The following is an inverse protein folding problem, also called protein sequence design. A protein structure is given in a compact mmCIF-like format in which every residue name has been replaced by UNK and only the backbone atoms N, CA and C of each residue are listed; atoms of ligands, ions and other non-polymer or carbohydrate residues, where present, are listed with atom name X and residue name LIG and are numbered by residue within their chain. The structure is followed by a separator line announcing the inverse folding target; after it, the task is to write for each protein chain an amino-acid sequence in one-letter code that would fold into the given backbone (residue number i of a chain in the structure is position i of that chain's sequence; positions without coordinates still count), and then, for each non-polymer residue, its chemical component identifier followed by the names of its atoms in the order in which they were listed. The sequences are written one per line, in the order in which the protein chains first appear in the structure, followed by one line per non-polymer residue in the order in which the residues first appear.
data_IF_829451941608
#
_entry.id   IF_829451941608
#
_cell.length_a   1.000
_cell.length_b   1.000
_cell.length_c   1.000
_cell.angle_alpha   90.00
_cell.angle_beta   90.00
_cell.angle_gamma   90.00
#
_symmetry.space_group_name_H-M   'P 1'
#
loop_
_entity.id
_entity.type
_entity.pdbx_description
1 polymer ?
#
# COMPACT_ATOMS: atom_id res chain seq x y z
N UNK A 1 3.91 -12.38 -16.47
CA UNK A 1 4.15 -10.92 -16.22
C UNK A 1 4.51 -10.96 -14.71
N UNK A 2 5.83 -10.39 -14.88
CA UNK A 2 6.66 -10.84 -13.63
C UNK A 2 6.16 -8.88 -12.79
N UNK A 3 5.65 -9.44 -11.67
CA UNK A 3 5.36 -7.75 -11.17
C UNK A 3 6.43 -7.16 -10.15
N UNK A 4 7.10 -6.11 -11.00
CA UNK A 4 7.53 -5.65 -10.43
C UNK A 4 6.81 -4.34 -9.17
N UNK A 5 6.72 -4.66 -8.11
CA UNK A 5 6.73 -3.58 -6.97
C UNK A 5 7.31 -1.89 -7.81
N UNK A 6 6.84 -1.47 -8.83
CA UNK A 6 7.52 -0.45 -8.74
C UNK A 6 7.40 1.31 -7.60
N UNK A 7 8.49 1.35 -7.47
CA UNK A 7 8.97 2.79 -6.76
C UNK A 7 8.82 4.07 -7.31
N UNK A 8 7.80 4.72 -7.46
CA UNK A 8 8.10 6.54 -8.25
C UNK A 8 9.48 7.01 -7.12
N UNK A 9 9.77 7.65 -8.09
CA UNK A 9 10.97 8.19 -7.18
C UNK A 9 10.50 9.70 -8.14
N UNK A 10 10.75 10.80 -7.34
CA UNK A 10 10.12 11.93 -7.15
C UNK A 10 11.29 12.81 -7.23
N UNK A 11 11.66 13.33 -8.29
CA UNK A 11 12.94 14.41 -8.63
C UNK A 11 12.21 15.71 -8.93
N UNK A 12 12.45 16.74 -8.05
CA UNK A 12 12.07 17.90 -8.30
C UNK A 12 12.93 18.93 -9.62
N UNK A 13 12.45 20.04 -10.21
CA UNK A 13 13.19 20.70 -11.19
C UNK A 13 14.32 21.77 -10.73
N UNK A 14 15.42 21.47 -11.36
CA UNK A 14 16.30 22.45 -11.33
C UNK A 14 16.52 22.66 -12.89
N UNK A 15 16.29 24.09 -13.26
CA UNK A 15 16.61 24.36 -14.82
C UNK A 15 18.43 25.71 -14.24
N UNK A 16 19.11 25.18 -15.78
CA UNK A 16 19.39 26.00 -16.46
C UNK A 16 19.90 25.78 -17.87
N UNK A 17 20.48 26.69 -18.64
CA UNK A 17 20.17 26.46 -20.06
C UNK A 17 21.15 26.05 -21.04
N UNK A 18 21.73 25.63 -21.46
CA UNK A 18 22.16 25.78 -23.01
C UNK A 18 21.23 24.97 -24.34
N UNK A 19 21.49 25.91 -25.43
CA UNK A 19 20.69 25.56 -26.73
C UNK A 19 19.90 25.24 -27.17
N UNK A 20 18.94 25.87 -28.22
CA UNK A 20 17.81 25.53 -28.71
C UNK A 20 17.76 25.58 -30.32
N UNK A 21 16.88 25.06 -30.99
CA UNK A 21 16.10 24.01 -30.71
C UNK A 21 16.18 23.25 -32.76
N UNK A 22 16.16 21.83 -31.89
CA UNK A 22 15.62 20.59 -32.81
C UNK A 22 14.42 19.75 -32.64
N UNK A 23 13.10 19.77 -33.69
CA UNK A 23 12.05 18.51 -33.57
C UNK A 23 12.28 17.88 -32.90
N UNK A 24 11.24 16.84 -32.05
CA UNK A 24 11.71 16.09 -31.11
C UNK A 24 9.60 15.57 -31.66
N UNK A 25 9.37 14.36 -31.52
CA UNK A 25 7.58 13.44 -31.38
C UNK A 25 7.56 13.56 -30.25
N UNK A 26 6.20 13.40 -29.79
CA UNK A 26 5.36 13.18 -28.31
C UNK A 26 6.24 11.72 -27.97
N UNK A 27 6.10 11.70 -26.54
CA UNK A 27 6.86 10.90 -25.80
C UNK A 27 5.63 9.56 -25.23
N UNK A 28 6.23 9.02 -24.83
CA UNK A 28 5.14 7.45 -25.27
C UNK A 28 4.23 7.83 -23.38
N UNK A 29 2.10 7.17 -23.68
CA UNK A 29 1.73 7.01 -22.87
C UNK A 29 1.78 5.64 -22.19
N UNK A 30 1.80 5.66 -20.75
CA UNK A 30 1.34 4.42 -20.35
C UNK A 30 0.21 3.99 -20.06
N UNK A 31 -0.64 3.12 -21.16
CA UNK A 31 -1.89 2.73 -21.25
C UNK A 31 -1.91 1.08 -20.33
N UNK A 32 -2.90 0.88 -19.24
CA UNK A 32 -3.22 -0.09 -18.56
C UNK A 32 -4.49 -0.47 -18.92
N UNK A 33 -5.22 -1.45 -19.61
CA UNK A 33 -6.47 -1.51 -19.56
C UNK A 33 -6.87 -2.95 -19.09
N UNK A 34 -8.14 -2.66 -18.17
CA UNK A 34 -8.56 -4.04 -17.64
C UNK A 34 -10.05 -3.90 -17.46
N UNK A 35 -10.72 -4.24 -18.28
CA UNK A 35 -12.52 -3.90 -19.11
C UNK A 35 -13.44 -4.55 -17.91
N UNK A 36 -14.14 -3.65 -17.30
CA UNK A 36 -15.60 -4.31 -16.63
C UNK A 36 -16.64 -3.49 -16.56
N UNK A 37 -17.58 -3.48 -17.00
CA UNK A 37 -19.21 -2.54 -16.90
C UNK A 37 -19.59 -2.15 -15.75
N UNK A 38 -19.39 -0.78 -15.46
CA UNK A 38 -20.06 -0.65 -14.73
C UNK A 38 -21.33 0.64 -15.09
N UNK A 39 -22.78 0.65 -15.02
CA UNK A 39 -23.54 1.45 -15.31
C UNK A 39 -23.72 3.07 -14.09
N UNK A 40 -23.22 3.66 -14.81
CA UNK A 40 -23.25 5.22 -13.73
C UNK A 40 -24.64 5.59 -13.95
N UNK A 41 -24.84 5.99 -12.90
CA UNK A 41 -25.76 7.69 -12.48
C UNK A 41 -24.98 8.79 -13.02
N UNK A 42 -25.81 9.47 -13.87
CA UNK A 42 -25.11 10.54 -14.28
C UNK A 42 -25.91 12.10 -13.36
N UNK A 43 -24.82 12.27 -12.61
CA UNK A 43 -24.97 13.95 -12.04
C UNK A 43 -24.27 15.03 -13.15
N UNK A 44 -25.22 16.28 -13.14
CA UNK A 44 -25.12 17.37 -13.91
C UNK A 44 -23.94 17.98 -13.71
N UNK A 45 -23.17 18.50 -14.51
CA UNK A 45 -21.68 19.35 -15.06
C UNK A 45 -22.19 20.72 -14.14
N UNK A 46 -21.49 20.64 -12.97
CA UNK A 46 -21.45 22.43 -12.13
C UNK A 46 -19.65 22.80 -12.20
N UNK A 47 -19.45 24.04 -13.09
CA UNK A 47 -18.45 24.78 -12.70
C UNK A 47 -18.37 25.19 -11.26
N UNK A 48 -17.44 24.76 -10.37
CA UNK A 48 -16.79 25.61 -9.62
C UNK A 48 -15.64 25.04 -9.16
N UNK A 49 -14.22 25.73 -9.75
CA UNK A 49 -13.16 25.99 -9.41
C UNK A 49 -13.16 26.27 -7.80
N UNK A 50 -13.24 25.74 -6.77
CA UNK A 50 -12.51 26.18 -5.59
C UNK A 50 -11.30 25.80 -4.97
N UNK A 51 -10.01 26.58 -5.56
CA UNK A 51 -9.26 26.83 -4.73
C UNK A 51 -9.14 27.23 -3.27
N UNK A 52 -9.71 26.61 -2.23
CA UNK A 52 -9.31 27.18 -1.08
C UNK A 52 -7.86 26.55 -0.77
N UNK A 53 -7.27 27.56 -0.91
CA UNK A 53 -5.88 27.11 -0.33
C UNK A 53 -5.70 27.44 0.60
N UNK A 54 -5.21 26.92 1.54
CA UNK A 54 -4.95 27.00 3.17
C UNK A 54 -3.68 28.62 2.71
N UNK A 55 -4.45 29.36 3.47
CA UNK A 55 -3.69 31.02 3.67
C UNK A 55 -2.35 30.41 4.48
N UNK A 56 -1.18 30.13 4.11
CA UNK A 56 0.03 29.98 5.06
C UNK A 56 0.72 28.84 4.78
N UNK A 57 -0.01 27.76 3.88
CA UNK A 57 0.58 26.76 3.75
C UNK A 57 1.87 26.37 2.81
N UNK A 58 2.38 25.54 2.89
CA UNK A 58 3.61 24.88 2.21
C UNK A 58 2.93 24.30 0.64
N UNK A 59 3.60 25.27 -0.09
CA UNK A 59 3.56 24.93 -1.64
C UNK A 59 3.64 23.58 -1.48
N UNK A 60 3.24 22.69 -2.48
CA UNK A 60 3.57 21.20 -2.86
C UNK A 60 2.98 20.99 -4.16
N UNK A 61 3.73 19.92 -5.25
CA UNK A 61 3.71 19.41 -6.16
C UNK A 61 3.42 17.68 -5.95
N UNK A 62 2.59 17.81 -6.86
CA UNK A 62 2.24 16.10 -7.03
C UNK A 62 1.34 15.20 -8.66
N UNK A 63 1.00 14.61 -8.46
CA UNK A 63 0.45 13.82 -9.87
C UNK A 63 -0.84 13.38 -9.12
N UNK A 64 -2.24 14.08 -9.86
CA UNK A 64 -3.58 13.73 -9.05
C UNK A 64 -4.05 13.22 -10.58
N UNK A 65 -5.40 12.17 -9.99
CA UNK A 65 -6.59 11.88 -11.20
C UNK A 65 -7.38 13.22 -10.75
N UNK A 66 -8.33 13.72 -11.79
CA UNK A 66 -9.41 14.30 -11.62
C UNK A 66 -10.63 14.27 -11.95
N UNK A 67 -10.56 12.60 -12.04
CA UNK A 67 -11.88 11.95 -12.93
C UNK A 67 -11.78 10.05 -12.72
N UNK A 68 -12.68 9.63 -12.57
CA UNK A 68 -12.45 8.10 -12.72
C UNK A 68 -11.45 7.22 -13.49
N UNK A 69 -11.24 7.94 -14.87
CA UNK A 69 -10.33 7.53 -15.97
C UNK A 69 -9.12 6.83 -15.18
N UNK A 70 -8.66 7.56 -13.71
CA UNK A 70 -7.54 7.04 -13.43
C UNK A 70 -6.46 7.76 -13.83
N UNK A 71 -6.49 8.46 -14.82
CA UNK A 71 -5.32 9.53 -15.47
C UNK A 71 -4.69 10.28 -14.74
N UNK A 72 -3.20 10.32 -14.20
CA UNK A 72 -2.73 11.03 -13.38
C UNK A 72 -2.28 12.14 -14.13
N UNK A 73 -2.02 13.78 -13.83
CA UNK A 73 -1.22 14.60 -14.39
C UNK A 73 -1.07 15.62 -13.31
N UNK A 74 -0.07 16.42 -13.97
CA UNK A 74 0.82 17.26 -12.90
C UNK A 74 -0.44 18.13 -12.11
N UNK A 75 -0.32 18.31 -10.66
CA UNK A 75 -1.08 19.28 -9.90
C UNK A 75 -0.35 19.92 -8.93
N UNK A 76 -0.41 21.17 -8.93
CA UNK A 76 -0.23 22.28 -7.77
C UNK A 76 -1.21 22.11 -6.24
N UNK A 77 -0.84 22.20 -5.29
CA UNK A 77 -1.88 22.24 -3.91
C UNK A 77 -0.76 22.87 -3.42
N UNK A 78 -1.57 23.28 -1.99
CA UNK A 78 -0.67 23.63 -0.87
C UNK A 78 -0.96 22.75 0.50
N UNK A 79 0.06 22.30 1.18
CA UNK A 79 0.06 21.97 2.04
C UNK A 79 -0.22 22.22 3.80
N UNK A 80 -1.22 21.98 4.40
CA UNK A 80 -1.20 22.54 5.72
C UNK A 80 -0.19 23.27 6.59
N UNK A 81 0.14 24.10 6.98
CA UNK A 81 0.94 24.90 7.97
C UNK A 81 0.97 23.79 8.90
N UNK A 82 2.25 22.85 9.05
CA UNK A 82 2.85 22.87 10.44
C UNK A 82 2.14 22.70 12.06
N UNK A 83 1.53 21.81 12.52
CA UNK A 83 1.71 21.99 13.60
C UNK A 83 2.90 21.69 14.64
N UNK A 84 2.81 22.22 16.30
CA UNK A 84 3.90 22.04 16.78
C UNK A 84 3.79 20.34 16.72
N UNK A 85 3.15 19.32 17.01
CA UNK A 85 3.28 18.08 16.95
C UNK A 85 3.86 17.35 15.69
N UNK A 86 3.83 18.00 14.34
CA UNK A 86 3.96 17.66 12.82
C UNK A 86 5.13 17.25 12.74
N UNK A 87 5.18 16.58 11.64
CA UNK A 87 7.05 16.63 10.59
C UNK A 87 6.43 16.90 8.94
N UNK A 88 7.27 17.49 8.60
CA UNK A 88 7.48 17.99 7.67
C UNK A 88 8.98 17.13 6.37
N UNK A 89 8.10 16.19 5.67
CA UNK A 89 9.19 15.32 5.21
C UNK A 89 8.84 15.33 3.87
N UNK A 90 9.88 15.59 3.02
CA UNK A 90 10.40 15.51 1.59
C UNK A 90 10.38 13.74 1.32
N UNK A 91 9.44 13.82 0.18
CA UNK A 91 9.11 12.11 -0.27
C UNK A 91 10.23 11.74 -1.07
N UNK A 92 11.27 10.61 -0.71
CA UNK A 92 12.08 10.39 -1.62
C UNK A 92 11.17 9.32 -2.57
N UNK A 93 10.75 8.16 -1.86
CA UNK A 93 9.74 7.00 -2.53
C UNK A 93 8.24 7.23 -2.44
N UNK A 94 7.54 6.66 -2.99
CA UNK A 94 6.00 6.36 -2.62
C UNK A 94 5.98 5.09 -3.58
N UNK A 95 5.55 3.63 -2.84
CA UNK A 95 4.82 2.45 -3.59
C UNK A 95 3.78 2.61 -4.22
N UNK A 96 3.52 2.03 -4.98
CA UNK A 96 1.90 2.23 -5.61
C UNK A 96 1.22 0.28 -5.29
N UNK A 97 0.20 0.64 -4.66
CA UNK A 97 -0.65 -0.78 -4.88
C UNK A 97 -2.09 -0.79 -5.30
N UNK A 98 -2.85 -1.84 -5.19
CA UNK A 98 -4.08 -1.83 -5.87
C UNK A 98 -4.94 -0.51 -5.05
N UNK A 99 -4.84 -0.09 -3.84
CA UNK A 99 -5.71 0.91 -2.92
C UNK A 99 -5.48 1.88 -3.65
N UNK A 100 -4.17 2.38 -4.66
CA UNK A 100 -4.16 3.65 -4.88
C UNK A 100 -5.03 3.32 -6.56
N UNK A 101 -4.73 2.23 -7.09
CA UNK A 101 -6.16 2.51 -8.51
C UNK A 101 -7.23 2.03 -7.93
N UNK A 102 -7.95 1.51 -7.18
CA UNK A 102 -8.86 1.09 -6.61
C UNK A 102 -9.77 2.60 -5.91
N UNK A 103 -8.78 3.85 -6.00
CA UNK A 103 -9.02 4.96 -5.01
C UNK A 103 -9.45 6.28 -6.71
N UNK A 104 -8.32 6.09 -7.30
CA UNK A 104 -8.31 6.93 -8.61
C UNK A 104 -9.62 6.55 -10.17
N UNK A 105 -9.56 5.35 -9.43
CA UNK A 105 -10.17 4.57 -10.63
C UNK A 105 -11.97 4.20 -10.15
N UNK A 106 -12.13 5.18 -8.66
CA UNK A 106 -13.60 5.14 -7.77
C UNK A 106 -14.24 3.93 -7.89
N UNK A 107 -13.99 2.71 -7.97
CA UNK A 107 -14.45 1.71 -7.95
C UNK A 107 -14.83 1.25 -6.64
N UNK A 108 -14.80 2.33 -5.54
CA UNK A 108 -15.11 1.87 -4.38
C UNK A 108 -16.54 3.23 -4.50
N UNK A 109 -16.58 4.31 -5.18
CA UNK A 109 -17.88 5.39 -4.92
C UNK A 109 -17.31 6.37 -3.59
N UNK A 110 -15.93 6.61 -3.33
CA UNK A 110 -15.65 7.01 -2.75
C UNK A 110 -14.22 8.58 -3.08
N UNK A 111 -13.83 8.72 -4.18
CA UNK A 111 -13.06 9.21 -4.85
C UNK A 111 -13.78 10.52 -4.48
N UNK A 112 -12.52 11.45 -3.73
CA UNK A 112 -12.57 12.93 -3.85
C UNK A 112 -11.73 13.52 -4.74
N UNK A 113 -11.99 13.88 -6.08
CA UNK A 113 -11.33 14.56 -6.95
C UNK A 113 -11.00 16.06 -6.51
N UNK A 114 -9.75 16.23 -6.64
CA UNK A 114 -8.66 15.84 -7.42
C UNK A 114 -8.04 14.91 -6.54
N UNK A 115 -7.59 13.90 -6.81
CA UNK A 115 -6.86 13.16 -5.62
C UNK A 115 -5.55 12.50 -6.18
N UNK A 116 -4.41 12.68 -5.45
CA UNK A 116 -3.22 12.39 -5.08
C UNK A 116 -3.14 10.96 -4.37
N UNK A 117 -2.82 10.08 -4.67
CA UNK A 117 -2.23 8.70 -4.37
C UNK A 117 -1.31 8.62 -3.85
N UNK A 118 -0.95 7.01 -3.23
CA UNK A 118 0.10 7.16 -2.53
C UNK A 118 0.28 6.98 -0.96
N UNK A 119 0.26 5.67 -0.57
CA UNK A 119 0.32 5.85 1.07
C UNK A 119 1.45 4.53 1.59
N UNK A 120 2.14 4.74 0.67
CA UNK A 120 3.35 3.50 1.03
C UNK A 120 5.36 4.65 1.09
N UNK A 121 4.92 5.63 1.70
CA UNK A 121 5.79 6.84 1.94
C UNK A 121 7.02 6.84 2.37
N UNK A 122 8.16 6.79 2.00
CA UNK A 122 9.35 6.79 2.30
C UNK A 122 10.19 8.29 2.27
N UNK A 123 10.50 9.00 3.22
CA UNK A 123 11.26 10.11 2.73
C UNK A 123 12.00 10.92 4.18
N UNK A 124 12.67 11.80 4.08
CA UNK A 124 13.62 12.43 4.68
C UNK A 124 12.58 13.71 5.27
N UNK A 125 13.37 13.74 6.83
CA UNK A 125 12.30 14.64 7.65
C UNK A 125 13.37 15.83 7.35
N UNK A 126 12.22 16.98 6.90
CA UNK A 126 13.16 18.54 6.80
C UNK A 126 12.66 19.50 7.86
N UNK A 127 11.87 19.63 7.97
CA UNK A 127 11.07 20.06 9.24
C UNK A 127 10.35 19.48 10.89
N UNK A 128 10.29 19.97 11.74
CA UNK A 128 9.59 19.94 13.00
C UNK A 128 9.02 20.73 13.40
N UNK A 129 7.68 20.46 14.01
CA UNK A 129 7.13 21.58 15.12
C UNK A 129 7.96 21.52 16.14
N UNK A 130 7.64 22.69 17.58
CA UNK A 130 8.22 22.78 18.66
C UNK A 130 7.94 21.78 19.50
N UNK A 131 7.41 21.04 19.54
CA UNK A 131 6.69 20.02 20.20
C UNK A 131 7.45 18.14 19.82
N UNK A 132 7.84 18.24 18.78
CA UNK A 132 7.90 17.49 18.08
C UNK A 132 9.00 16.37 18.96
N UNK A 133 9.57 15.55 19.51
CA UNK A 133 10.13 14.94 20.21
C UNK A 133 10.76 13.74 19.47
N UNK A 134 9.78 12.63 18.72
CA UNK A 134 10.34 11.40 18.02
C UNK A 134 11.67 11.94 16.68
N UNK A 135 11.43 12.88 16.13
CA UNK A 135 12.49 12.90 15.15
C UNK A 135 12.91 14.30 14.89
N UNK A 136 13.84 14.40 13.98
CA UNK A 136 14.68 15.13 13.53
C UNK A 136 14.98 15.84 12.28
N UNK A 137 15.21 17.00 12.14
CA UNK A 137 15.35 17.02 10.56
C UNK A 137 16.71 15.61 9.82
N UNK A 138 16.75 15.29 8.87
CA UNK A 138 17.63 14.08 8.71
C UNK A 138 17.36 12.94 8.97
N UNK A 139 16.12 13.19 9.56
CA UNK A 139 16.04 11.49 9.49
C UNK A 139 15.29 10.45 8.64
N UNK A 140 15.37 9.98 8.33
CA UNK A 140 14.81 8.76 7.63
C UNK A 140 13.59 8.06 8.02
N UNK A 141 12.43 8.18 7.14
CA UNK A 141 11.54 8.02 7.65
C UNK A 141 10.00 7.79 7.09
N UNK A 142 9.02 6.77 7.18
CA UNK A 142 8.04 6.36 6.48
C UNK A 142 6.78 6.42 6.61
N UNK A 143 5.68 6.68 6.32
CA UNK A 143 4.31 7.57 6.46
C UNK A 143 3.24 6.25 5.46
N UNK A 144 2.83 5.00 6.57
CA UNK A 144 1.93 4.30 5.72
C UNK A 144 0.25 4.63 5.36
N UNK A 145 -0.86 3.71 5.65
CA UNK A 145 -1.93 4.49 5.64
C UNK A 145 -2.60 5.17 5.97
N UNK A 146 -2.03 5.92 7.45
CA UNK A 146 -3.06 6.77 8.29
C UNK A 146 -2.31 7.56 8.49
N UNK A 147 -2.74 8.73 8.37
CA UNK A 147 -1.70 10.20 8.95
C UNK A 147 -2.73 10.77 10.19
N UNK A 148 -3.70 10.53 10.91
CA UNK A 148 -4.82 10.90 11.87
C UNK A 148 -5.62 9.87 12.26
N UNK A 149 -6.27 9.79 13.71
CA UNK A 149 -7.59 9.18 14.49
C UNK A 149 -8.68 9.98 15.70
N UNK A 150 -9.05 9.54 15.75
CA UNK A 150 -9.49 10.44 16.96
C UNK A 150 -8.91 10.73 18.16
N UNK A 151 -7.82 8.86 18.52
CA UNK A 151 -6.96 9.74 19.40
C UNK A 151 -7.23 9.23 21.09
N UNK A 152 -8.63 8.95 21.13
CA UNK A 152 -8.99 8.85 22.60
C UNK A 152 -10.31 7.86 22.50
N UNK A 153 -10.21 7.29 21.84
CA UNK A 153 -11.23 5.81 21.66
C UNK A 153 -10.91 4.26 22.32
N UNK A 154 -11.11 3.31 22.51
CA UNK A 154 -10.47 2.49 23.28
C UNK A 154 -9.47 1.52 22.11
N UNK A 155 -9.60 1.94 20.86
CA UNK A 155 -8.88 1.18 19.80
C UNK A 155 -7.38 1.77 19.81
N UNK A 156 -7.40 3.69 20.52
CA UNK A 156 -6.37 4.27 20.13
C UNK A 156 -5.85 4.13 21.08
N UNK A 157 -6.64 4.28 23.12
CA UNK A 157 -5.81 3.78 24.08
C UNK A 157 -4.93 2.47 24.04
N UNK A 158 -5.68 1.37 23.34
CA UNK A 158 -4.83 0.32 23.21
C UNK A 158 -3.65 0.18 22.00
N UNK A 159 -3.36 1.15 21.18
CA UNK A 159 -2.20 1.33 19.83
C UNK A 159 -2.52 0.53 18.90
N UNK A 160 -4.26 0.19 18.95
CA UNK A 160 -4.96 0.01 17.52
C UNK A 160 -5.77 0.97 17.01
N UNK A 161 -4.85 2.26 16.84
CA UNK A 161 -5.60 2.90 15.85
C UNK A 161 -6.22 2.98 14.58
N UNK A 162 -5.68 1.97 13.99
CA UNK A 162 -6.11 1.18 12.48
C UNK A 162 -7.21 0.74 12.87
N UNK A 163 -7.96 0.66 13.81
CA UNK A 163 -9.10 -0.19 14.13
C UNK A 163 -10.30 1.13 15.10
N UNK A 164 -9.77 2.62 14.50
CA UNK A 164 -10.77 3.70 15.07
C UNK A 164 -11.96 3.56 13.63
N UNK A 165 -12.37 3.83 14.35
CA UNK A 165 -13.82 4.54 13.70
C UNK A 165 -13.44 6.09 12.57
N UNK A 166 -12.69 6.50 13.37
CA UNK A 166 -12.68 8.09 12.91
C UNK A 166 -10.81 8.19 12.41
N UNK A 167 -10.69 7.01 11.66
CA UNK A 167 -9.13 7.40 10.89
C UNK A 167 -9.40 7.69 9.45
N UNK A 168 -7.85 8.50 9.67
CA UNK A 168 -7.39 9.76 8.43
C UNK A 168 -6.76 9.36 7.53
N UNK A 169 -7.35 8.81 6.48
CA UNK A 169 -6.46 7.94 5.05
C UNK A 169 -4.99 8.74 4.82
N UNK A 170 -4.38 8.71 4.32
CA UNK A 170 -3.16 9.37 4.19
C UNK A 170 -3.44 9.87 2.36
N UNK A 171 -4.21 9.36 1.49
CA UNK A 171 -4.84 9.71 0.39
C UNK A 171 -6.26 9.33 0.63
N UNK A 172 -6.87 10.40 -0.07
CA UNK A 172 -8.62 10.42 -0.14
C UNK A 172 -9.07 10.55 1.26
N UNK A 173 -8.56 10.68 2.50
CA UNK A 173 -9.46 11.08 3.67
C UNK A 173 -10.02 12.29 4.09
N UNK A 174 -10.59 12.38 5.10
CA UNK A 174 -11.02 13.74 5.67
C UNK A 174 -10.61 14.03 6.72
N UNK A 175 -9.47 15.16 6.94
CA UNK A 175 -9.09 15.35 8.16
C UNK A 175 -9.74 16.98 8.85
N UNK A 176 -10.90 15.93 9.47
CA UNK A 176 -11.83 17.05 10.04
C UNK A 176 -10.90 18.18 11.42
N UNK A 177 -9.64 17.89 11.61
CA UNK A 177 -9.12 18.51 12.60
C UNK A 177 -7.79 19.71 11.73
N UNK A 178 -8.33 19.73 10.16
CA UNK A 178 -7.36 20.43 10.04
C UNK A 178 -8.84 21.01 8.02
N UNK A 179 -9.79 21.69 9.20
CA UNK A 179 -10.68 22.16 7.66
C UNK A 179 -11.35 21.08 6.95
N UNK A 180 -11.34 19.83 7.24
CA UNK A 180 -12.24 19.04 6.47
C UNK A 180 -11.55 19.07 4.84
N UNK A 181 -10.51 19.38 4.47
CA UNK A 181 -9.85 19.17 3.05
C UNK A 181 -9.33 17.89 3.13
N UNK A 182 -9.52 17.23 1.92
CA UNK A 182 -9.39 16.17 1.24
C UNK A 182 -7.58 15.44 1.68
N UNK A 183 -7.45 14.47 2.46
CA UNK A 183 -5.98 14.51 2.60
C UNK A 183 -5.23 14.05 0.83
N UNK A 184 -3.88 14.36 0.55
CA UNK A 184 -3.42 14.02 -0.45
C UNK A 184 -1.79 13.19 -0.52
N UNK A 185 -1.80 12.13 -0.89
CA UNK A 185 -0.77 11.47 -0.75
C UNK A 185 0.24 11.58 -1.06
N UNK A 186 1.31 9.92 -0.96
CA UNK A 186 2.37 10.76 -1.71
C UNK A 186 3.25 10.89 -2.62
N UNK A 187 2.81 10.57 -3.73
CA UNK A 187 2.54 11.16 -5.28
C UNK A 187 2.80 12.47 -5.33
N UNK A 188 3.83 13.18 -4.30
CA UNK A 188 4.07 14.75 -4.48
C UNK A 188 5.42 14.67 -3.45
N UNK A 189 5.69 15.73 -3.63
CA UNK A 189 7.43 16.02 -3.01
C UNK A 189 7.72 16.13 -2.26
N UNK A 190 6.17 16.75 -0.75
CA UNK A 190 6.39 17.13 0.36
C UNK A 190 5.05 16.65 1.08
N UNK A 191 5.20 15.79 2.21
CA UNK A 191 3.97 15.50 3.17
C UNK A 191 4.63 16.25 4.51
N UNK A 192 3.02 17.23 5.03
CA UNK A 192 2.85 17.00 6.58
C UNK A 192 2.55 16.06 7.40
N UNK A 193 2.98 15.33 8.17
CA UNK A 193 2.64 14.17 9.04
C UNK A 193 2.72 14.53 10.95
N UNK A 194 1.75 14.08 11.51
CA UNK A 194 1.31 14.20 12.79
C UNK A 194 2.76 13.27 13.11
N UNK A 195 3.62 13.42 14.15
CA UNK A 195 4.56 12.53 14.81
C UNK A 195 3.97 11.28 15.00
N UNK A 196 2.99 11.05 15.34
CA UNK A 196 2.47 9.89 15.55
C UNK A 196 2.34 8.83 14.61
N UNK A 197 1.92 9.26 14.12
CA UNK A 197 1.51 8.33 12.39
C UNK A 197 3.12 8.03 11.62
N UNK A 198 4.54 8.77 12.01
CA UNK A 198 5.70 8.65 11.39
C UNK A 198 5.75 7.65 11.89
N UNK A 199 6.97 6.51 11.21
CA UNK A 199 7.28 5.37 11.73
C UNK A 199 8.85 5.93 11.15
N UNK A 200 10.24 5.35 11.90
CA UNK A 200 11.55 5.44 11.83
C UNK A 200 11.82 4.05 11.18
N UNK A 201 12.58 4.67 9.68
CA UNK A 201 12.94 3.69 8.55
C UNK A 201 14.42 3.20 9.04
N UNK A 202 14.78 1.38 9.48
CA UNK A 202 15.88 1.23 10.25
C UNK A 202 16.99 1.92 9.40
N UNK A 203 18.26 2.08 9.77
CA UNK A 203 19.53 1.68 8.92
C UNK A 203 19.79 0.56 8.45
N UNK A 204 20.33 0.93 6.75
CA UNK A 204 20.59 -0.41 6.66
C UNK A 204 19.44 -0.83 5.18
N UNK A 205 18.52 -0.31 5.66
CA UNK A 205 17.51 -0.80 4.59
C UNK A 205 17.32 0.06 3.59
N UNK A 206 17.65 -0.95 1.87
CA UNK A 206 17.26 -0.08 0.75
C UNK A 206 15.63 0.61 0.69
N UNK A 207 15.61 2.33 0.78
CA UNK A 207 14.50 2.99 1.12
C UNK A 207 13.20 2.79 -0.20
N UNK A 208 13.63 2.74 -0.97
CA UNK A 208 12.69 2.03 -2.44
C UNK A 208 12.30 0.75 -2.06
N UNK A 209 12.61 -0.13 -1.51
CA UNK A 209 12.52 -1.41 -0.93
C UNK A 209 11.84 -1.46 0.16
N UNK A 210 11.67 -0.72 0.95
CA UNK A 210 11.22 0.02 2.32
C UNK A 210 9.89 0.51 2.05
N UNK A 211 9.24 0.96 1.50
CA UNK A 211 8.02 1.59 1.12
C UNK A 211 6.78 0.73 0.90
N UNK A 212 7.11 -0.35 0.14
CA UNK A 212 6.11 -1.24 0.10
C UNK A 212 5.87 -2.09 1.43
N UNK A 213 6.69 -2.13 2.26
CA UNK A 213 6.34 -2.76 3.61
C UNK A 213 5.28 -1.52 4.48
N UNK A 214 4.73 -0.67 4.10
CA UNK A 214 4.55 0.99 4.91
C UNK A 214 2.75 -0.04 4.80
N UNK A 215 2.50 -1.04 4.25
CA UNK A 215 1.13 -1.78 3.55
C UNK A 215 1.32 -2.77 3.49
N UNK A 216 1.28 -3.47 2.67
CA UNK A 216 1.66 -4.67 2.22
C UNK A 216 2.57 -5.87 2.96
N UNK A 217 3.72 -4.66 3.27
CA UNK A 217 4.28 -5.38 4.73
C UNK A 217 4.04 -5.86 6.04
N UNK A 218 3.14 -4.80 6.47
CA UNK A 218 2.30 -4.59 8.08
C UNK A 218 1.10 -5.41 7.45
N UNK A 219 0.60 -5.27 6.46
CA UNK A 219 -1.00 -6.41 6.77
C UNK A 219 -0.45 -7.49 6.76
N UNK A 220 0.39 -8.58 6.21
CA UNK A 220 0.75 -9.47 6.39
C UNK A 220 1.35 -9.99 7.40
N UNK A 221 2.13 -9.07 8.09
CA UNK A 221 2.66 -9.03 9.52
C UNK A 221 2.11 -9.16 10.88
N UNK A 222 1.02 -8.58 10.84
CA UNK A 222 0.37 -8.06 11.84
C UNK A 222 -0.68 -9.11 12.15
N UNK A 223 -0.99 -10.13 11.18
CA UNK A 223 -2.43 -11.65 11.46
C UNK A 223 -1.12 -12.35 12.08
N UNK A 224 0.19 -12.58 11.30
CA UNK A 224 1.13 -13.78 11.84
C UNK A 224 1.67 -13.71 12.76
N UNK A 225 1.77 -12.58 13.35
CA UNK A 225 2.32 -12.37 14.77
C UNK A 225 1.03 -12.34 15.84
N UNK A 226 -0.15 -11.85 15.49
CA UNK A 226 -1.62 -12.13 16.22
C UNK A 226 -1.72 -13.64 16.41
N UNK A 227 -1.53 -14.34 15.59
CA UNK A 227 -2.26 -15.37 15.89
C UNK A 227 -1.20 -16.55 15.92
N UNK A 228 0.06 -16.06 16.38
CA UNK A 228 1.26 -17.21 16.70
C UNK A 228 1.86 -17.89 15.23
N UNK A 229 1.72 -16.92 14.20
CA UNK A 229 2.41 -17.68 12.68
C UNK A 229 3.76 -17.45 12.23
N UNK A 230 4.31 -17.02 13.32
CA UNK A 230 6.08 -16.69 13.33
C UNK A 230 7.04 -17.45 13.92
N UNK A 231 6.66 -18.80 14.25
CA UNK A 231 7.37 -19.86 14.98
C UNK A 231 8.33 -20.71 13.30
N UNK A 232 9.41 -21.39 13.85
CA UNK A 232 9.89 -22.15 12.65
C UNK A 232 8.94 -23.11 13.07
N UNK A 233 9.35 -24.05 11.61
CA UNK A 233 8.75 -25.45 11.91
C UNK A 233 6.94 -25.40 11.65
N UNK A 234 6.19 -24.55 11.60
CA UNK A 234 4.87 -23.55 11.50
C UNK A 234 4.87 -23.81 9.73
N UNK A 235 3.64 -24.59 9.62
CA UNK A 235 3.01 -24.50 8.08
C UNK A 235 2.20 -23.48 7.52
N UNK A 236 2.51 -22.48 6.56
CA UNK A 236 2.10 -21.42 5.95
C UNK A 236 1.19 -21.58 4.91
N UNK A 237 0.07 -21.73 4.85
CA UNK A 237 -0.61 -21.37 3.24
C UNK A 237 -1.02 -19.93 3.12
N UNK A 238 -0.15 -19.30 1.78
CA UNK A 238 -0.92 -18.46 0.73
C UNK A 238 -1.17 -18.43 -0.32
N UNK A 239 -2.41 -18.15 -0.31
CA UNK A 239 -3.27 -17.81 -1.43
C UNK A 239 -2.94 -16.36 -2.10
N UNK A 240 -3.02 -17.09 -3.76
CA UNK A 240 -2.46 -15.54 -4.36
C UNK A 240 -0.78 -15.30 -3.99
N UNK A 241 -0.32 -15.10 -5.21
CA UNK A 241 0.88 -14.29 -5.09
C UNK A 241 1.00 -12.83 -6.02
N UNK A 242 0.09 -12.30 -5.71
CA UNK A 242 0.79 -10.50 -5.88
C UNK A 242 1.15 -10.32 -4.64
N UNK A 243 1.14 -8.46 -4.51
CA UNK A 243 1.94 -8.20 -3.75
C UNK A 243 1.75 -8.03 -2.69
N UNK A 244 0.84 -8.11 -2.26
CA UNK A 244 0.83 -9.19 -0.11
C UNK A 244 1.15 -10.40 -0.56
N UNK A 245 1.08 -11.38 -0.69
CA UNK A 245 1.34 -12.99 -1.38
C UNK A 245 2.86 -12.79 -1.10
N UNK A 246 3.33 -12.36 -2.51
CA UNK A 246 4.81 -12.38 -2.06
C UNK A 246 5.89 -11.95 -1.14
N UNK A 247 5.13 -11.04 -0.16
CA UNK A 247 5.40 -10.56 1.15
C UNK A 247 5.17 -11.51 2.22
N UNK A 248 4.04 -11.97 1.95
CA UNK A 248 3.40 -13.08 3.26
C UNK A 248 4.46 -14.33 3.13
N UNK A 249 5.18 -14.66 1.97
CA UNK A 249 6.22 -15.51 1.31
C UNK A 249 7.23 -15.18 2.49
N UNK A 250 8.34 -13.92 1.88
CA UNK A 250 8.94 -13.51 2.51
C UNK A 250 9.14 -13.88 3.85
N UNK A 251 7.94 -12.87 4.97
CA UNK A 251 7.68 -13.40 6.01
C UNK A 251 8.09 -14.53 6.70
N UNK A 252 7.10 -15.36 6.05
CA UNK A 252 7.00 -17.07 6.82
C UNK A 252 8.70 -17.54 6.39
N UNK A 253 9.50 -17.76 5.00
CA UNK A 253 10.75 -17.83 5.18
C UNK A 253 11.68 -17.03 5.87
N UNK A 254 11.42 -15.84 6.44
CA UNK A 254 12.25 -15.54 7.46
C UNK A 254 12.40 -15.67 9.01
N UNK A 255 11.02 -15.97 8.99
CA UNK A 255 10.57 -16.78 10.36
C UNK A 255 10.96 -18.38 10.27
N UNK A 256 11.79 -18.77 9.40
CA UNK A 256 11.93 -20.27 9.46
C UNK A 256 10.37 -21.13 9.51
N UNK A 257 9.27 -21.10 8.19
CA UNK A 257 8.01 -21.35 8.29
C UNK A 257 8.37 -22.40 7.29
N UNK A 258 7.43 -23.63 7.24
CA UNK A 258 7.55 -24.32 5.83
C UNK A 258 6.25 -23.61 5.27
N UNK A 259 6.40 -23.32 3.74
CA UNK A 259 5.44 -22.19 3.21
C UNK A 259 5.03 -22.80 2.41
N UNK A 260 3.68 -23.04 1.83
CA UNK A 260 3.35 -23.40 0.19
C UNK A 260 2.40 -22.11 0.07
N UNK A 261 2.59 -22.13 -1.39
CA UNK A 261 2.22 -21.54 -2.31
C UNK A 261 0.75 -22.08 -2.73
N UNK A 262 -0.39 -21.58 -2.83
CA UNK A 262 -1.92 -21.94 -3.81
C UNK A 262 -2.40 -20.73 -4.25
N UNK A 263 -2.41 -21.12 -5.96
CA UNK A 263 -2.58 -20.52 -6.97
C UNK A 263 -3.51 -20.70 -7.86
N UNK A 264 -4.38 -20.10 -9.16
CA UNK A 264 -5.37 -20.80 -9.76
C UNK A 264 -4.50 -21.07 -11.10
N UNK A 265 -3.33 -21.06 -11.27
CA UNK A 265 -2.84 -21.06 -12.44
C UNK A 265 -1.16 -21.64 -12.41
N UNK A 266 -0.57 -22.73 -12.92
CA UNK A 266 1.09 -22.87 -12.40
C UNK A 266 1.88 -21.59 -13.02
N UNK A 267 1.60 -20.59 -13.65
CA UNK A 267 2.45 -19.59 -14.30
C UNK A 267 3.51 -18.85 -13.41
N UNK A 268 2.80 -19.15 -11.81
CA UNK A 268 3.80 -18.32 -10.78
C UNK A 268 4.56 -19.23 -10.16
N UNK A 269 4.19 -20.61 -10.17
CA UNK A 269 5.21 -21.97 -9.70
C UNK A 269 6.53 -21.21 -9.55
N UNK A 270 7.11 -20.82 -10.97
CA UNK A 270 9.01 -20.65 -10.97
C UNK A 270 9.28 -19.54 -10.14
N UNK A 271 8.20 -18.37 -9.96
CA UNK A 271 8.16 -17.46 -8.99
C UNK A 271 8.47 -17.69 -7.68
N UNK A 272 6.95 -18.62 -7.37
CA UNK A 272 7.03 -19.01 -5.92
C UNK A 272 8.17 -19.85 -5.32
N UNK A 273 9.05 -20.92 -5.84
CA UNK A 273 10.00 -21.73 -5.63
C UNK A 273 11.31 -20.78 -5.80
N UNK A 274 11.36 -20.75 -6.69
CA UNK A 274 13.31 -19.90 -7.20
C UNK A 274 13.42 -19.02 -6.91
N UNK A 275 12.42 -17.93 -6.49
CA UNK A 275 12.89 -16.57 -6.35
C UNK A 275 12.40 -16.38 -4.92
N UNK A 276 11.10 -16.56 -4.23
CA UNK A 276 10.73 -16.50 -3.43
C UNK A 276 10.95 -17.62 -2.22
N UNK A 277 11.28 -18.87 -2.59
CA UNK A 277 12.10 -19.61 -1.49
C UNK A 277 10.71 -20.60 -1.25
N UNK A 278 9.66 -20.62 -1.55
CA UNK A 278 8.60 -21.01 -1.05
C UNK A 278 8.70 -22.47 -1.45
N UNK A 279 8.54 -23.69 -0.38
CA UNK A 279 8.78 -24.82 -0.20
C UNK A 279 7.80 -25.85 -0.86
N UNK A 280 6.32 -25.46 -1.35
CA UNK A 280 5.30 -25.94 -2.27
C UNK A 280 4.96 -25.19 -2.83
N UNK A 281 4.40 -25.65 -4.13
CA UNK A 281 2.99 -24.83 -4.66
C UNK A 281 2.28 -25.86 -5.14
N UNK A 282 0.53 -25.13 -5.19
CA UNK A 282 -0.44 -25.95 -5.16
C UNK A 282 -0.86 -25.23 -6.04
N UNK A 283 -1.73 -25.95 -7.18
CA UNK A 283 -2.86 -25.35 -7.38
C UNK A 283 -4.26 -25.58 -7.26
N UNK A 284 -4.97 -24.41 -7.05
CA UNK A 284 -6.05 -24.65 -6.38
C UNK A 284 -7.40 -25.52 -7.50
N UNK A 285 -6.93 -25.51 -8.56
CA UNK A 285 -8.06 -26.14 -9.53
C UNK A 285 -8.11 -27.68 -9.97
N UNK A 286 -6.96 -27.56 -9.42
CA UNK A 286 -5.98 -29.40 -9.45
C UNK A 286 -6.95 -29.95 -8.03
N UNK A 287 -8.08 -30.78 -8.38
CA UNK A 287 -8.69 -31.50 -6.94
C UNK A 287 -7.64 -33.04 -6.84
N UNK A 288 -6.83 -33.39 -7.30
CA UNK A 288 -5.88 -33.97 -6.99
C UNK A 288 -5.35 -33.81 -6.28
N UNK A 289 -4.43 -32.22 -6.24
CA UNK A 289 -3.28 -31.49 -5.37
C UNK A 289 -4.16 -31.29 -4.25
N UNK A 290 -5.64 -30.58 -4.20
CA UNK A 290 -6.51 -30.34 -3.11
C UNK A 290 -6.89 -31.40 -2.47
N UNK A 291 -6.88 -32.70 -2.71
CA UNK A 291 -7.75 -33.95 -2.01
C UNK A 291 -6.28 -35.06 -1.97
N UNK A 292 -6.57 -34.88 -0.73
CA UNK A 292 -7.00 -36.43 0.52
C UNK A 292 -6.08 -37.80 0.06
N UNK A 293 -5.03 -37.51 0.48
CA UNK A 293 -4.94 -39.20 0.93
C UNK A 293 -4.76 -39.42 2.47
N UNK A 294 -5.52 -39.68 2.97
CA UNK A 294 -5.78 -40.59 4.17
C UNK A 294 -4.98 -41.88 4.42
N UNK A 295 -4.16 -42.41 3.89
CA UNK A 295 -3.23 -43.31 3.32
C UNK A 295 -1.81 -42.82 2.45
N UNK A 296 -0.56 -42.55 3.55
CA UNK A 296 0.76 -42.58 2.77
C UNK A 296 1.25 -41.75 1.55
N UNK A 297 1.48 -40.01 1.20
CA UNK A 297 2.66 -40.03 0.70
C UNK A 297 2.30 -38.87 0.16
N UNK A 298 1.43 -37.46 0.23
CA UNK A 298 1.15 -36.69 -0.71
C UNK A 298 -0.23 -35.63 -0.40
N UNK A 299 -1.10 -35.37 0.58
CA UNK A 299 -1.62 -35.07 1.39
C UNK A 299 -1.78 -33.56 1.89
N UNK A 300 -1.94 -31.93 1.11
CA UNK A 300 -2.30 -30.87 1.78
C UNK A 300 -3.18 -31.09 2.54
N UNK A 301 -4.09 -31.71 2.89
CA UNK A 301 -5.23 -31.74 3.67
C UNK A 301 -4.75 -31.55 5.23
N UNK A 302 -4.99 -30.72 6.18
CA UNK A 302 -4.80 -30.61 6.99
C UNK A 302 -3.12 -30.39 7.81
N UNK A 303 -2.86 -29.85 7.21
CA UNK A 303 -1.13 -29.75 7.40
C UNK A 303 -0.79 -28.49 7.25
N UNK A 304 -1.03 -27.38 7.33
CA UNK A 304 -0.93 -26.21 7.49
C UNK A 304 -1.72 -25.68 8.96
N UNK A 305 -0.60 -24.41 9.67
CA UNK A 305 -0.87 -24.06 11.05
C UNK A 305 -1.83 -22.71 10.79
N UNK A 306 -1.97 -22.12 9.47
CA UNK A 306 -2.68 -20.92 9.01
C UNK A 306 -2.24 -20.58 7.92
N UNK A 307 -3.43 -20.05 6.87
CA UNK A 307 -3.26 -19.30 5.80
C UNK A 307 -3.83 -17.71 5.38
N UNK A 308 -2.99 -17.18 4.57
CA UNK A 308 -3.07 -15.81 4.34
C UNK A 308 -3.49 -15.59 2.92
N UNK A 309 -4.44 -15.23 2.93
CA UNK A 309 -5.10 -15.04 1.58
C UNK A 309 -5.20 -13.60 1.15
N UNK A 310 -4.76 -13.76 0.02
CA UNK A 310 -4.30 -12.29 -0.84
C UNK A 310 -5.15 -12.10 -1.79
N UNK A 311 -6.47 -12.82 -2.39
CA UNK A 311 -6.87 -13.32 -3.45
C UNK A 311 -7.78 -12.22 -3.52
N UNK A 312 -7.54 -10.64 -4.60
CA UNK A 312 -8.63 -9.65 -4.61
C UNK A 312 -9.99 -9.93 -5.15
N UNK A 313 -10.34 -10.98 -5.65
CA UNK A 313 -11.40 -11.28 -6.32
C UNK A 313 -11.90 -11.84 -5.71
N UNK A 314 -13.61 -12.71 -6.25
CA UNK A 314 -14.22 -13.76 -5.31
C UNK A 314 -13.77 -15.32 -5.70
N UNK A 315 -13.24 -15.75 -4.80
CA UNK A 315 -12.99 -17.52 -5.16
C UNK A 315 -14.36 -17.97 -3.53
N UNK A 316 -14.14 -19.44 -3.82
CA UNK A 316 -14.61 -19.99 -3.08
C UNK A 316 -13.28 -20.55 -2.04
N UNK A 317 -13.68 -20.30 -0.51
CA UNK A 317 -13.08 -20.64 0.78
C UNK A 317 -12.92 -22.18 1.22
N UNK A 318 -13.76 -23.08 1.11
CA UNK A 318 -14.07 -23.80 1.59
C UNK A 318 -12.96 -24.88 1.03
N UNK A 319 -12.38 -25.19 0.31
CA UNK A 319 -11.16 -26.17 -0.07
C UNK A 319 -10.12 -25.86 0.59
N UNK A 320 -10.15 -23.86 0.87
CA UNK A 320 -8.82 -23.56 1.60
C UNK A 320 -9.04 -24.01 3.19
N UNK A 321 -10.30 -24.26 3.57
CA UNK A 321 -10.19 -24.35 5.16
C UNK A 321 -10.00 -26.06 5.46
N UNK A 322 -10.04 -26.80 3.83
CA UNK A 322 -9.82 -28.13 3.95
C UNK A 322 -8.18 -28.45 4.45
N UNK A 323 -7.21 -27.56 3.65
CA UNK A 323 -5.81 -27.62 4.11
C UNK A 323 -5.76 -27.23 5.23
N UNK A 324 -6.01 -26.39 6.41
CA UNK A 324 -6.01 -26.19 7.80
C UNK A 324 -6.44 -27.47 8.60
N UNK A 325 -4.91 -27.14 9.83
CA UNK A 325 -4.78 -28.61 10.73
C UNK A 325 -6.33 -28.12 11.85
N UNK A 326 -6.25 -28.74 12.02
CA UNK A 326 -7.47 -28.75 13.68
C UNK A 326 -7.16 -27.19 14.57
N UNK A 327 -8.06 -26.10 14.75
CA UNK A 327 -7.23 -25.01 15.44
C UNK A 327 -6.41 -24.43 14.50
N UNK A 328 -6.42 -24.46 13.19
CA UNK A 328 -5.64 -23.24 11.95
C UNK A 328 -6.49 -22.47 11.48
#
# INVERSE_FOLDING_TARGET
MSYHCGALVVHGPFLHPLFSPGAAAPAPSLRVSVGLPSRALRLPPGEQQVTMEEQGGQAAFGWAAREDTGVLSPYNFSRRVPKDDDVTIKVLYCGICHTDLHIIKNDWGNAMYPVVPGHEIVGVVTGVGGGVTRFKAGDTVGVGYFVGSCRSCESCGKGNENYCAGVVQTSNGVDHTHGGVPTKGGFSDVIVVNEHYVVRVPDGLALDRTAPLLCAGVTVYSPMMRHGLNEPGKHLGVVGLGGLGHVAVKFGKAFGMKVTVISTSASKRQEAIENLGADEFLISRDPEQMKVCRHFSTAATGTMDGIIDTVSAWHPITPLLALLKPLG
#
